data_IF_606594499336
#
_entry.id   IF_606594499336
#
_cell.length_a   1.000
_cell.length_b   1.000
_cell.length_c   1.000
_cell.angle_alpha   90.00
_cell.angle_beta   90.00
_cell.angle_gamma   90.00
#
_symmetry.space_group_name_H-M   'P 1'
#
loop_
_entity.id
_entity.type
_entity.pdbx_description
1 polymer ?
#
# COMPACT_ATOMS: atom_id res chain seq x y z
N UNK A 1 -11.73 11.30 11.95
CA UNK A 1 -10.83 11.77 11.91
C UNK A 1 -9.77 10.01 11.28
N UNK A 2 -9.17 10.12 10.58
CA UNK A 2 -8.16 8.56 10.03
C UNK A 2 -8.22 8.06 8.68
N UNK A 3 -8.57 8.57 7.51
CA UNK A 3 -8.90 7.86 6.47
C UNK A 3 -7.35 7.90 6.02
N UNK A 4 -7.08 9.15 5.74
CA UNK A 4 -5.65 9.88 5.43
C UNK A 4 -4.70 8.98 5.44
N UNK A 5 -4.63 7.95 6.86
CA UNK A 5 -3.53 7.03 7.63
C UNK A 5 -3.48 5.70 6.37
N UNK A 6 -4.32 5.21 6.10
CA UNK A 6 -4.87 4.12 4.64
C UNK A 6 -3.93 4.25 4.26
N UNK A 7 -4.13 5.97 2.71
CA UNK A 7 -3.55 5.94 2.14
C UNK A 7 -2.22 6.66 2.50
N UNK A 8 -1.81 7.20 3.30
CA UNK A 8 0.22 7.19 3.89
C UNK A 8 0.51 5.73 3.79
N UNK A 9 -0.35 4.74 4.42
CA UNK A 9 0.19 3.09 4.36
C UNK A 9 0.34 2.27 3.09
N UNK A 10 -0.62 3.22 2.14
CA UNK A 10 -0.73 2.50 0.85
C UNK A 10 0.63 3.23 -0.43
N UNK A 11 0.98 4.50 0.11
CA UNK A 11 1.82 5.01 -0.58
C UNK A 11 3.18 5.03 0.45
N UNK A 12 3.46 4.51 1.12
CA UNK A 12 4.91 4.17 1.83
C UNK A 12 4.95 2.22 1.19
N UNK A 13 4.05 1.77 1.11
CA UNK A 13 3.58 0.21 0.30
C UNK A 13 4.30 0.56 -1.19
N UNK A 14 4.22 1.36 -2.09
CA UNK A 14 4.35 1.40 -2.89
C UNK A 14 6.09 2.08 -3.16
N UNK A 15 5.98 2.90 -2.12
CA UNK A 15 8.17 3.63 -2.26
C UNK A 15 8.53 2.02 -1.89
N UNK A 16 8.36 1.32 -0.61
CA UNK A 16 8.82 0.03 -0.85
C UNK A 16 8.86 -0.90 -1.58
N UNK A 17 8.28 -1.28 -2.27
CA UNK A 17 7.74 -2.02 -3.60
C UNK A 17 8.66 -1.65 -4.67
N UNK A 18 8.66 -0.46 -4.92
CA UNK A 18 9.55 0.27 -6.07
C UNK A 18 11.07 0.31 -6.01
N UNK A 19 11.05 0.57 -4.51
CA UNK A 19 12.79 0.09 -3.74
C UNK A 19 13.27 -0.83 -4.43
N UNK A 20 12.31 -2.40 -3.67
CA UNK A 20 12.60 -3.74 -3.58
C UNK A 20 12.54 -3.92 -5.24
N UNK A 21 12.57 -3.47 -6.22
CA UNK A 21 11.97 -3.81 -7.53
C UNK A 21 13.69 -3.24 -7.93
N UNK A 22 13.75 -1.97 -7.91
CA UNK A 22 14.85 -1.26 -7.86
C UNK A 22 16.28 -2.14 -7.64
N UNK A 23 16.08 -2.89 -6.17
CA UNK A 23 17.30 -3.79 -5.71
C UNK A 23 17.25 -5.16 -6.08
N UNK A 24 16.41 -5.53 -6.98
CA UNK A 24 16.20 -6.55 -7.89
C UNK A 24 16.72 -6.44 -9.30
N UNK A 25 16.95 -5.61 -9.94
CA UNK A 25 17.07 -5.15 -11.12
C UNK A 25 18.53 -5.02 -10.98
N UNK A 26 19.18 -4.60 -9.77
CA UNK A 26 20.84 -4.58 -8.97
C UNK A 26 21.11 -5.53 -8.68
N UNK A 27 20.41 -7.01 -8.73
CA UNK A 27 20.38 -8.35 -8.46
C UNK A 27 21.36 -8.34 -6.88
N UNK A 28 20.43 -7.76 -6.35
CA UNK A 28 21.10 -7.80 -4.81
C UNK A 28 20.87 -8.84 -3.96
N UNK A 29 21.41 -9.43 -3.19
CA UNK A 29 20.97 -10.32 -2.20
C UNK A 29 20.09 -9.58 -1.50
N UNK A 30 19.09 -10.74 -1.51
CA UNK A 30 17.47 -10.54 -0.51
C UNK A 30 16.83 -9.79 -1.77
N UNK A 31 16.42 -9.52 -2.95
CA UNK A 31 16.00 -8.34 -3.37
C UNK A 31 14.74 -9.11 -3.33
N UNK A 32 14.41 -10.32 -3.78
CA UNK A 32 12.99 -10.94 -3.96
C UNK A 32 12.42 -10.84 -2.56
N UNK A 33 13.05 -10.92 -1.11
CA UNK A 33 12.44 -11.05 0.05
C UNK A 33 11.87 -9.35 0.07
N UNK A 34 12.67 -8.18 -0.20
CA UNK A 34 12.38 -7.34 0.30
C UNK A 34 11.00 -6.84 -0.94
N UNK A 35 10.80 -7.39 -2.27
CA UNK A 35 9.98 -6.83 -3.32
C UNK A 35 8.63 -8.02 -2.57
N UNK A 36 8.98 -9.18 -2.02
CA UNK A 36 7.56 -10.16 -1.58
C UNK A 36 7.14 -9.46 -0.24
N UNK A 37 7.65 -8.30 0.35
CA UNK A 37 7.60 -7.96 1.41
C UNK A 37 6.84 -6.70 1.29
N UNK A 38 7.07 -5.27 0.16
CA UNK A 38 6.44 -4.55 -0.48
C UNK A 38 5.18 -5.06 -0.57
N UNK A 39 5.12 -6.00 -1.60
CA UNK A 39 4.01 -6.42 -2.58
C UNK A 39 2.55 -6.85 -1.39
N UNK A 40 3.30 -7.53 0.00
CA UNK A 40 2.13 -8.14 0.42
C UNK A 40 1.63 -6.76 1.62
N UNK A 41 2.75 -5.89 2.08
CA UNK A 41 1.88 -4.75 2.57
C UNK A 41 1.11 -3.63 1.57
N UNK A 42 1.23 -3.56 0.04
CA UNK A 42 0.29 -3.12 -0.58
C UNK A 42 -0.81 -3.87 -0.59
N UNK A 43 -0.86 -4.98 -0.60
CA UNK A 43 -1.96 -5.66 -0.61
C UNK A 43 -2.88 -5.68 0.60
N UNK A 44 -2.05 -6.18 1.47
CA UNK A 44 -3.19 -5.32 2.80
C UNK A 44 -3.47 -4.36 3.00
N UNK A 45 -2.77 -3.32 2.71
CA UNK A 45 -3.61 -1.92 2.60
C UNK A 45 -4.48 -1.84 1.88
N UNK A 46 -4.57 -2.46 0.08
CA UNK A 46 -5.29 -2.09 -0.57
C UNK A 46 -6.78 -3.17 -0.11
N UNK A 47 -6.50 -4.46 0.17
CA UNK A 47 -7.68 -4.95 0.48
C UNK A 47 -8.40 -4.41 2.29
N UNK A 48 -7.84 -3.72 2.96
CA UNK A 48 -8.50 -2.74 3.63
C UNK A 48 -9.00 -1.70 3.30
N UNK A 49 -8.27 -1.05 2.10
CA UNK A 49 -9.63 -0.04 1.74
C UNK A 49 -10.54 -0.07 1.20
N UNK A 50 -10.71 -1.84 0.04
CA UNK A 50 -11.36 -1.78 -0.26
C UNK A 50 -12.57 -2.62 0.49
N UNK A 51 -12.34 -2.94 2.01
CA UNK A 51 -13.43 -3.75 2.49
C UNK A 51 -13.83 -2.45 3.74
N UNK A 52 -12.95 -1.31 3.50
CA UNK A 52 -13.91 -0.09 3.95
C UNK A 52 -14.28 0.46 3.12
N UNK A 53 -14.37 0.79 1.89
CA UNK A 53 -15.27 1.30 0.92
C UNK A 53 -16.56 0.74 0.79
N UNK A 54 -16.48 -0.77 0.77
CA UNK A 54 -17.46 -1.64 0.81
C UNK A 54 -18.73 -1.31 2.52
N UNK A 55 -18.12 -1.25 3.34
CA UNK A 55 -18.39 -1.14 4.64
C UNK A 55 -19.19 0.67 5.05
N UNK A 56 -18.57 1.57 3.37
CA UNK A 56 -18.47 2.79 3.97
C UNK A 56 -19.37 2.96 2.34
N UNK A 57 -20.82 2.71 2.33
CA UNK A 57 -21.57 2.96 1.36
C UNK A 57 -21.95 4.54 0.94
N UNK A 58 -20.67 5.57 0.90
CA UNK A 58 -20.94 6.87 0.75
C UNK A 58 -19.45 7.55 0.41
N UNK A 59 -19.77 7.53 -0.71
CA UNK A 59 -18.99 8.00 -2.42
C UNK A 59 -18.40 9.58 -1.73
N UNK A 60 -19.43 10.31 -0.92
CA UNK A 60 -19.02 12.03 -0.85
C UNK A 60 -18.38 12.16 0.37
N UNK A 61 -17.46 11.10 1.05
CA UNK A 61 -17.32 12.09 2.45
C UNK A 61 -15.76 11.59 2.06
N UNK A 62 -15.12 11.38 1.50
CA UNK A 62 -13.62 10.59 1.08
C UNK A 62 -12.93 12.22 1.35
N UNK A 63 -13.26 13.12 0.89
CA UNK A 63 -12.01 14.38 0.79
C UNK A 63 -13.09 15.88 1.12
N UNK A 64 -13.83 15.38 1.96
CA UNK A 64 -14.75 16.88 2.59
C UNK A 64 -15.34 16.05 3.76
N UNK A 65 -14.60 16.60 4.76
CA UNK A 65 -14.35 17.14 6.48
C UNK A 65 -13.11 17.13 6.80
#
# INVERSE_FOLDING_TARGET
MKNKHILIAFILGCIITIVGALFKIMHWPYASVLLILGMLSEALAGVMLILKIYKDQNPNGFLNK
#
